data_IF_012242473793
#
_entry.id   IF_012242473793
#
_cell.length_a   1.000
_cell.length_b   1.000
_cell.length_c   1.000
_cell.angle_alpha   90.00
_cell.angle_beta   90.00
_cell.angle_gamma   90.00
#
_symmetry.space_group_name_H-M   'P 1'
#
loop_
_entity.id
_entity.type
_entity.pdbx_description
1 polymer ?
#
# COMPACT_ATOMS: atom_id res chain seq x y z
N UNK A 1 -30.01 -13.34 11.87
CA UNK A 1 -28.57 -13.24 11.84
C UNK A 1 -27.62 -12.97 12.83
N UNK A 2 -26.46 -13.17 13.56
CA UNK A 2 -26.17 -12.25 14.74
C UNK A 2 -24.84 -11.65 13.87
N UNK A 3 -24.64 -10.32 13.72
CA UNK A 3 -23.73 -9.80 13.64
C UNK A 3 -22.71 -9.79 14.49
N UNK A 4 -21.35 -10.55 14.25
CA UNK A 4 -20.69 -10.74 14.72
C UNK A 4 -19.84 -9.34 14.68
N UNK A 5 -19.64 -8.87 15.96
CA UNK A 5 -18.77 -7.48 15.61
C UNK A 5 -17.22 -8.01 15.63
N UNK A 6 -16.97 -7.58 14.94
CA UNK A 6 -15.44 -7.44 14.52
C UNK A 6 -15.17 -7.21 15.28
N UNK A 7 -14.14 -7.63 15.93
CA UNK A 7 -13.06 -7.26 17.49
C UNK A 7 -12.11 -6.24 16.94
N UNK A 8 -12.13 -4.95 17.58
CA UNK A 8 -11.41 -4.16 17.70
C UNK A 8 -9.47 -4.02 17.26
N UNK A 9 -9.26 -5.07 17.60
CA UNK A 9 -7.65 -5.61 17.38
C UNK A 9 -7.64 -6.46 16.03
N UNK A 10 -8.13 -6.32 15.35
CA UNK A 10 -8.08 -6.79 13.91
C UNK A 10 -7.03 -5.81 13.13
N UNK A 11 -7.11 -4.52 12.96
CA UNK A 11 -6.40 -3.98 12.25
C UNK A 11 -5.51 -2.90 13.28
N UNK A 12 -4.83 -3.00 14.22
CA UNK A 12 -4.43 -1.86 14.94
C UNK A 12 -2.59 -2.18 14.94
N UNK A 13 -2.26 -1.56 13.85
CA UNK A 13 -1.02 -1.11 13.36
C UNK A 13 -0.31 -0.12 14.54
N UNK A 14 0.50 -0.51 15.12
CA UNK A 14 1.76 0.04 15.09
C UNK A 14 1.95 1.43 14.88
N UNK A 15 2.45 2.54 14.98
CA UNK A 15 3.05 3.72 14.37
C UNK A 15 4.22 3.79 13.43
N UNK A 16 5.25 2.28 14.39
CA UNK A 16 6.32 1.96 13.17
C UNK A 16 5.32 1.22 11.76
N UNK A 17 4.64 0.33 12.25
CA UNK A 17 4.64 -0.40 11.03
C UNK A 17 3.53 0.34 10.12
N UNK A 18 2.63 1.65 10.70
CA UNK A 18 1.78 2.38 9.41
C UNK A 18 3.10 3.13 8.96
N UNK A 19 3.65 3.86 9.27
CA UNK A 19 4.99 4.97 8.72
C UNK A 19 5.63 3.62 7.60
N UNK A 20 6.18 2.31 8.04
CA UNK A 20 6.46 1.40 7.03
C UNK A 20 5.66 1.53 6.12
N UNK A 21 4.70 0.74 6.20
CA UNK A 21 3.61 0.73 5.31
C UNK A 21 2.95 2.12 3.79
N UNK A 22 2.95 3.28 4.59
CA UNK A 22 3.07 4.59 4.35
C UNK A 22 4.28 5.01 3.29
N UNK A 23 5.47 4.53 3.56
CA UNK A 23 6.81 4.39 2.71
C UNK A 23 6.70 3.60 1.55
N UNK A 24 5.75 2.18 1.94
CA UNK A 24 6.03 1.33 0.92
C UNK A 24 4.53 2.10 -0.28
N UNK A 25 3.68 2.70 0.31
CA UNK A 25 3.23 3.06 -0.37
C UNK A 25 2.92 4.00 -1.46
N UNK A 26 3.59 4.85 -1.02
CA UNK A 26 3.96 5.85 -1.89
C UNK A 26 5.37 5.43 -3.22
N UNK A 27 6.08 4.82 -3.09
CA UNK A 27 6.70 3.76 -3.46
C UNK A 27 5.63 3.06 -5.09
N UNK A 28 5.00 2.20 -4.27
CA UNK A 28 3.79 1.32 -4.56
C UNK A 28 3.29 1.89 -5.45
N UNK A 29 2.62 3.31 -5.29
CA UNK A 29 1.37 4.18 -6.03
C UNK A 29 2.35 4.56 -7.60
N UNK A 30 4.33 4.39 -7.24
CA UNK A 30 4.65 5.03 -8.46
C UNK A 30 5.00 3.77 -9.59
N UNK A 31 4.99 2.32 -8.63
CA UNK A 31 5.51 1.27 -9.50
C UNK A 31 4.54 0.29 -9.82
N UNK A 32 3.43 0.40 -8.77
CA UNK A 32 1.77 -0.36 -9.41
C UNK A 32 0.79 0.68 -10.13
N UNK A 33 1.44 1.52 -10.73
CA UNK A 33 0.39 2.62 -11.15
C UNK A 33 -0.67 1.56 -12.06
N UNK A 34 0.17 0.87 -13.06
CA UNK A 34 -0.97 0.28 -14.00
C UNK A 34 -1.96 -0.56 -13.28
N UNK A 35 -1.56 -1.63 -12.46
CA UNK A 35 -2.37 -2.34 -11.60
C UNK A 35 -3.03 -1.34 -10.91
N UNK A 36 -2.86 -0.57 -10.20
CA UNK A 36 -3.50 0.39 -9.19
C UNK A 36 -5.02 1.06 -10.28
N UNK A 37 -4.82 1.86 -11.17
CA UNK A 37 -5.56 2.19 -12.59
C UNK A 37 -6.50 1.00 -12.75
N UNK A 38 -6.17 -0.33 -13.01
CA UNK A 38 -7.22 -1.85 -13.40
C UNK A 38 -8.23 -1.48 -12.01
N UNK A 39 -7.63 -1.72 -11.24
CA UNK A 39 -8.60 -1.97 -10.19
C UNK A 39 -9.20 -0.62 -9.78
N UNK A 40 -9.14 0.53 -10.02
CA UNK A 40 -10.04 1.76 -9.97
C UNK A 40 -10.60 1.87 -11.06
N UNK A 41 -10.55 1.76 -11.71
CA UNK A 41 -11.78 1.87 -13.30
C UNK A 41 -12.62 0.60 -12.80
N UNK A 42 -12.17 -0.92 -12.35
CA UNK A 42 -13.40 -1.45 -12.29
C UNK A 42 -13.99 -1.60 -11.53
N UNK A 43 -13.87 -0.75 -10.25
CA UNK A 43 -14.72 -0.41 -9.60
C UNK A 43 -15.13 1.12 -9.10
N UNK A 44 -15.00 1.59 -10.43
CA UNK A 44 -15.69 3.17 -10.87
C UNK A 44 -17.11 2.22 -11.26
N UNK A 45 -16.81 1.28 -11.77
CA UNK A 45 -18.61 1.21 -12.52
C UNK A 45 -19.89 0.38 -11.42
N UNK A 46 -20.71 0.62 -11.97
CA UNK A 46 -21.86 0.59 -10.79
C UNK A 46 -22.18 -0.97 -11.03
N UNK A 47 -21.35 -1.88 -11.53
CA UNK A 47 -20.99 -3.56 -11.55
C UNK A 47 -20.03 -3.30 -10.34
N UNK A 48 -18.90 -3.23 -10.75
CA UNK A 48 -17.82 -3.69 -9.74
C UNK A 48 -17.87 -2.71 -8.61
N UNK A 49 -18.70 -1.83 -8.12
CA UNK A 49 -18.74 -0.98 -7.23
C UNK A 49 -19.57 -1.62 -5.94
N UNK A 50 -21.09 -1.70 -6.85
CA UNK A 50 -22.30 -1.84 -5.91
C UNK A 50 -22.82 -2.96 -6.42
N UNK A 51 -23.19 -4.21 -7.06
CA UNK A 51 -23.55 -4.89 -7.81
C UNK A 51 -23.10 -6.27 -7.10
N UNK A 52 -21.64 -6.28 -7.91
CA UNK A 52 -20.83 -7.39 -7.62
C UNK A 52 -19.74 -7.01 -7.60
N UNK A 53 -18.90 -6.59 -6.19
CA UNK A 53 -17.78 -6.56 -6.34
C UNK A 53 -16.39 -7.01 -6.26
N UNK A 54 -17.45 -8.59 -6.21
CA UNK A 54 -15.77 -9.71 -6.20
C UNK A 54 -15.63 -9.47 -7.93
N UNK A 55 -16.50 -8.85 -8.99
CA UNK A 55 -16.07 -9.15 -10.27
C UNK A 55 -14.51 -8.14 -10.45
N UNK A 56 -14.40 -7.53 -9.49
CA UNK A 56 -12.80 -6.67 -9.50
C UNK A 56 -11.85 -7.45 -8.88
N UNK A 57 -12.12 -8.67 -8.69
CA UNK A 57 -11.59 -9.75 -7.69
C UNK A 57 -9.54 -9.70 -8.19
N UNK A 58 -9.64 -9.95 -9.19
CA UNK A 58 -8.16 -10.39 -10.04
C UNK A 58 -7.64 -9.16 -10.64
N UNK A 59 -8.11 -7.91 -10.57
CA UNK A 59 -7.77 -6.75 -10.23
C UNK A 59 -7.10 -6.45 -9.16
N UNK A 60 -7.76 -6.79 -8.14
CA UNK A 60 -7.42 -5.97 -6.89
C UNK A 60 -6.47 -7.52 -5.92
N UNK A 61 -6.53 -8.43 -7.02
CA UNK A 61 -5.18 -9.21 -6.34
C UNK A 61 -3.85 -9.39 -7.06
N UNK A 62 -3.85 -8.64 -8.71
CA UNK A 62 -3.17 -8.28 -9.39
C UNK A 62 -2.28 -6.86 -8.35
N UNK A 63 -2.95 -6.09 -7.91
CA UNK A 63 -2.67 -4.60 -7.19
C UNK A 63 -1.84 -5.12 -5.77
N UNK A 64 -2.57 -5.89 -5.21
CA UNK A 64 -2.12 -6.50 -4.37
C UNK A 64 -0.68 -6.88 -4.33
N UNK A 65 -0.60 -7.89 -5.11
CA UNK A 65 0.30 -8.92 -5.46
C UNK A 65 1.88 -7.86 -6.04
N UNK A 66 1.21 -6.68 -6.80
CA UNK A 66 2.42 -6.16 -7.18
C UNK A 66 2.92 -5.11 -5.89
N UNK A 67 2.28 -4.51 -4.88
CA UNK A 67 2.50 -4.05 -3.62
C UNK A 67 3.22 -4.97 -2.85
N UNK A 68 2.75 -5.80 -2.36
CA UNK A 68 3.38 -7.13 -1.79
C UNK A 68 4.95 -7.12 -2.03
N UNK A 69 5.14 -7.37 -3.95
CA UNK A 69 6.66 -7.08 -4.60
C UNK A 69 7.28 -5.89 -3.85
N UNK A 70 6.78 -4.80 -3.81
CA UNK A 70 7.62 -3.73 -3.71
C UNK A 70 7.78 -3.92 -2.16
N UNK A 71 7.09 -4.03 -1.53
CA UNK A 71 7.46 -4.46 0.45
C UNK A 71 8.32 -5.80 0.48
N UNK A 72 8.35 -6.67 -0.81
CA UNK A 72 9.94 -7.70 -0.54
C UNK A 72 11.23 -7.60 -1.54
N UNK A 73 11.07 -6.22 -1.98
CA UNK A 73 11.89 -5.93 -2.93
C UNK A 73 13.71 -5.38 -1.75
N UNK A 74 14.19 -6.16 -1.39
CA UNK A 74 15.33 -5.71 -1.00
C UNK A 74 16.49 -5.00 -1.49
N UNK A 75 16.34 -4.75 -2.31
CA UNK A 75 17.16 -3.73 -3.77
C UNK A 75 17.31 -2.54 -2.90
N UNK A 76 16.37 -2.10 -2.49
CA UNK A 76 16.13 -0.38 -1.98
C UNK A 76 16.07 -0.42 -0.09
N UNK A 77 16.51 -1.35 0.43
CA UNK A 77 16.12 -2.05 1.87
C UNK A 77 16.85 -0.64 2.62
N UNK A 78 18.28 -0.45 2.50
CA UNK A 78 18.79 1.02 2.84
C UNK A 78 18.80 2.27 2.46
N UNK A 79 17.86 2.56 1.02
CA UNK A 79 17.37 3.92 0.93
C UNK A 79 16.09 4.08 1.92
N UNK A 80 15.05 3.01 2.07
CA UNK A 80 13.80 2.36 2.57
C UNK A 80 14.56 3.04 4.18
N UNK A 81 14.96 2.38 4.67
CA UNK A 81 15.71 2.16 6.24
C UNK A 81 16.30 3.69 6.64
N UNK A 82 16.37 4.57 5.69
CA UNK A 82 17.05 6.07 5.65
C UNK A 82 15.97 7.10 5.72
N UNK A 83 14.92 6.46 4.96
CA UNK A 83 13.91 7.03 5.08
C UNK A 83 13.07 7.18 6.24
N UNK A 84 12.91 5.94 6.59
CA UNK A 84 12.00 5.24 7.71
C UNK A 84 12.73 5.44 8.91
N UNK A 85 14.00 6.26 9.30
CA UNK A 85 14.66 6.50 10.25
C UNK A 85 14.49 7.64 10.58
N UNK A 86 14.61 8.83 9.31
CA UNK A 86 14.24 9.90 9.63
C UNK A 86 12.68 10.38 10.12
N UNK A 87 11.94 9.92 9.42
CA UNK A 87 10.53 10.09 9.55
C UNK A 87 9.84 9.44 11.34
N UNK A 88 10.78 8.89 11.38
CA UNK A 88 10.27 8.45 12.70
C UNK A 88 10.73 9.54 13.66
N UNK A 89 11.26 10.30 13.23
CA UNK A 89 11.90 11.04 14.58
C UNK A 89 10.83 12.56 14.02
N UNK A 90 9.55 12.78 13.51
CA UNK A 90 9.15 13.44 13.34
C UNK A 90 9.38 14.48 12.29
N UNK A 91 10.52 14.40 11.50
CA UNK A 91 11.09 15.03 10.68
C UNK A 91 10.65 15.09 9.36
N UNK A 92 10.84 15.76 8.41
CA UNK A 92 10.49 15.87 6.60
C UNK A 92 11.63 14.92 6.12
N UNK A 93 11.32 14.01 5.65
CA UNK A 93 12.61 12.84 5.00
C UNK A 93 12.85 13.16 3.34
N UNK A 94 12.21 14.99 2.50
CA UNK A 94 12.13 14.70 1.64
C UNK A 94 13.07 13.62 0.71
N UNK A 95 14.45 14.43 0.90
CA UNK A 95 15.39 13.72 -0.29
C UNK A 95 15.56 12.59 0.50
N UNK A 96 15.44 11.53 0.90
CA UNK A 96 15.76 10.25 1.76
C UNK A 96 14.71 9.60 0.56
N UNK A 97 13.32 10.15 0.98
CA UNK A 97 12.39 9.67 -0.02
C UNK A 97 12.44 9.98 -1.21
N UNK A 98 12.83 10.54 -2.16
CA UNK A 98 13.14 10.92 -3.47
C UNK A 98 14.62 9.91 -3.97
N UNK A 99 15.21 9.75 -2.81
CA UNK A 99 16.36 8.57 -3.67
C UNK A 99 15.48 7.25 -3.23
N UNK A 100 14.63 7.15 -2.29
CA UNK A 100 14.17 5.66 -2.20
C UNK A 100 13.14 5.64 -3.38
N UNK A 101 12.68 6.41 -3.74
CA UNK A 101 11.41 5.98 -4.89
C UNK A 101 12.10 6.47 -6.48
N UNK A 102 13.57 6.56 -6.47
CA UNK A 102 14.82 6.25 -7.77
C UNK A 102 15.05 5.06 -8.01
N UNK A 103 15.31 4.16 -6.74
CA UNK A 103 16.81 3.42 -6.35
C UNK A 103 15.54 1.76 -7.26
#
# INVERSE_FOLDING_TARGET
>A
MASQAIAKDLYTYTNDESLSLMIYSIKGNQVCKDQRKSFNLCRSTPLGKHVEPEFCKDSALSFIDCFLGVQRNTKCHQQFQKVFDIAKTGQYAQESLEDYLKC
#
